data_IF_430982505135
#
_entry.id   IF_430982505135
#
_cell.length_a   1.000
_cell.length_b   1.000
_cell.length_c   1.000
_cell.angle_alpha   90.00
_cell.angle_beta   90.00
_cell.angle_gamma   90.00
#
_symmetry.space_group_name_H-M   'P 1'
#
loop_
_entity.id
_entity.type
_entity.pdbx_description
1 polymer ?
#
# COMPACT_ATOMS: atom_id res chain seq x y z
N UNK A 1 -18.21 -13.30 10.48
CA UNK A 1 -19.25 -12.94 9.61
C UNK A 1 -18.76 -12.11 8.10
N UNK A 2 -18.20 -12.69 6.95
CA UNK A 2 -17.74 -12.09 5.93
C UNK A 2 -18.75 -12.76 4.93
N UNK A 3 -18.98 -12.01 3.80
CA UNK A 3 -19.68 -12.58 2.93
C UNK A 3 -20.60 -11.79 2.02
N UNK A 4 -21.46 -10.92 2.20
CA UNK A 4 -22.01 -9.10 1.97
C UNK A 4 -21.09 -8.44 1.14
N UNK A 5 -21.61 -8.30 -0.04
CA UNK A 5 -20.85 -6.97 -0.97
C UNK A 5 -20.95 -6.11 0.19
N UNK A 6 -19.67 -5.20 0.55
CA UNK A 6 -20.02 -4.07 1.52
C UNK A 6 -19.57 -2.73 0.88
N UNK A 7 -19.81 -2.70 -0.23
CA UNK A 7 -19.30 -1.57 -1.28
C UNK A 7 -20.42 -2.02 -2.89
N UNK A 8 -20.35 -0.99 -3.73
CA UNK A 8 -21.23 -0.94 -4.49
C UNK A 8 -19.83 -1.52 -5.91
N UNK A 9 -20.90 -2.03 -6.71
CA UNK A 9 -19.97 -2.76 -7.47
C UNK A 9 -18.57 -1.42 -8.26
N UNK A 10 -17.58 -2.05 -8.29
CA UNK A 10 -16.51 -0.82 -8.94
C UNK A 10 -16.25 0.04 -8.11
N UNK A 11 -16.83 0.43 -6.96
CA UNK A 11 -16.30 1.18 -6.22
C UNK A 11 -14.44 1.60 -5.90
N UNK A 12 -14.02 0.40 -5.25
CA UNK A 12 -12.62 0.44 -5.24
C UNK A 12 -11.64 0.79 -6.46
N UNK A 13 -12.11 0.47 -7.61
CA UNK A 13 -11.54 0.40 -8.74
C UNK A 13 -11.59 2.23 -9.18
N UNK A 14 -12.75 2.55 -9.17
CA UNK A 14 -13.26 4.25 -8.64
C UNK A 14 -12.25 5.32 -7.70
N UNK A 15 -12.45 4.43 -6.24
CA UNK A 15 -11.68 4.89 -5.28
C UNK A 15 -9.87 5.39 -5.38
N UNK A 16 -9.49 3.97 -6.14
CA UNK A 16 -7.73 3.89 -5.92
C UNK A 16 -7.16 4.32 -6.98
N UNK A 17 -8.10 5.16 -7.74
CA UNK A 17 -7.27 5.66 -9.12
C UNK A 17 -6.92 7.61 -8.50
N UNK A 18 -6.07 8.48 -8.99
CA UNK A 18 -5.74 9.79 -9.06
C UNK A 18 -7.22 10.01 -9.17
N UNK A 19 -7.75 10.91 -8.19
CA UNK A 19 -8.69 11.89 -9.00
C UNK A 19 -8.45 13.26 -8.79
N UNK A 20 -7.44 13.36 -7.73
CA UNK A 20 -6.51 15.01 -7.21
C UNK A 20 -4.88 14.70 -7.31
N UNK A 21 -4.50 15.62 -7.33
CA UNK A 21 -3.33 16.05 -7.59
C UNK A 21 -2.82 16.25 -5.67
N UNK A 22 -1.54 15.86 -5.36
CA UNK A 22 -0.90 16.02 -4.18
C UNK A 22 0.03 16.93 -4.08
N UNK A 23 0.81 17.56 -4.96
CA UNK A 23 1.86 17.88 -5.23
C UNK A 23 3.40 17.14 -4.81
N UNK A 24 3.11 15.72 -4.70
CA UNK A 24 4.15 14.70 -5.30
C UNK A 24 3.78 13.72 -6.38
N UNK A 25 4.96 13.77 -7.30
CA UNK A 25 4.82 13.09 -8.30
C UNK A 25 5.06 11.65 -8.33
N UNK A 26 4.17 11.07 -8.93
CA UNK A 26 4.15 9.32 -8.97
C UNK A 26 2.53 9.11 -7.59
N UNK A 27 2.37 9.95 -7.17
CA UNK A 27 1.28 10.15 -6.29
C UNK A 27 -0.02 10.88 -6.39
N UNK A 28 -1.00 10.42 -5.58
CA UNK A 28 -2.15 11.37 -5.95
C UNK A 28 -3.31 11.04 -4.72
N UNK A 29 -4.37 11.12 -4.66
CA UNK A 29 -5.57 11.36 -3.76
C UNK A 29 -7.55 10.56 -5.12
N UNK A 30 -7.84 9.53 -4.36
CA UNK A 30 -9.31 9.28 -4.45
C UNK A 30 -9.79 8.99 -3.69
N UNK A 31 -10.96 9.36 -3.54
CA UNK A 31 -12.15 9.28 -2.54
C UNK A 31 -11.30 9.98 -0.77
N UNK A 32 -10.81 8.76 -0.88
CA UNK A 32 -10.73 8.34 0.65
C UNK A 32 -9.16 7.60 0.65
N UNK A 33 -8.19 7.36 -0.27
CA UNK A 33 -7.15 6.84 -0.20
C UNK A 33 -5.95 8.19 -1.04
N UNK A 34 -4.49 7.14 -0.74
CA UNK A 34 -3.63 7.76 -1.50
C UNK A 34 -3.41 6.80 -1.87
N UNK A 35 -3.30 7.00 -3.58
CA UNK A 35 -2.81 6.89 -4.46
C UNK A 35 -1.67 6.58 -5.46
N UNK A 36 -0.71 5.42 -5.74
CA UNK A 36 0.13 5.54 -6.23
C UNK A 36 -0.24 4.94 -7.84
N UNK A 37 0.97 5.41 -8.47
CA UNK A 37 1.35 5.57 -10.16
C UNK A 37 1.35 4.07 -10.54
N UNK A 38 1.89 3.30 -9.52
CA UNK A 38 1.85 1.54 -9.80
C UNK A 38 1.05 1.07 -9.34
N UNK A 39 -0.07 1.48 -9.24
CA UNK A 39 -1.41 0.62 -8.71
C UNK A 39 -1.88 0.38 -7.58
N UNK A 40 -0.76 0.60 -6.58
CA UNK A 40 -0.49 0.62 -5.13
C UNK A 40 -1.56 2.02 -4.45
N UNK A 41 -2.04 1.36 -3.01
CA UNK A 41 -3.36 2.35 -2.35
C UNK A 41 -3.25 2.09 -1.01
N UNK A 42 -2.86 3.43 -0.25
CA UNK A 42 -2.97 3.20 0.79
C UNK A 42 -4.05 4.25 1.95
N UNK A 43 -3.88 3.71 3.30
CA UNK A 43 -4.80 4.49 4.02
C UNK A 43 -4.03 4.84 4.96
N UNK A 44 -3.33 6.54 5.15
CA UNK A 44 -2.68 6.65 5.96
C UNK A 44 -3.27 7.65 7.51
N UNK A 45 -2.85 6.99 8.38
CA UNK A 45 -3.57 7.63 10.16
C UNK A 45 -2.33 8.12 10.70
N UNK A 46 -2.21 9.22 11.22
CA UNK A 46 -1.38 10.27 11.69
C UNK A 46 -0.46 8.75 12.92
N UNK A 47 0.92 9.32 13.26
CA UNK A 47 1.68 8.48 14.44
C UNK A 47 1.73 7.06 13.78
N UNK A 48 2.03 6.69 12.00
CA UNK A 48 2.00 5.85 11.54
C UNK A 48 0.96 4.44 11.62
N UNK A 49 -0.40 4.88 11.49
CA UNK A 49 -0.93 3.86 11.23
C UNK A 49 -1.60 3.64 9.80
N UNK A 50 -1.05 2.75 9.01
CA UNK A 50 -1.31 2.26 7.81
C UNK A 50 -1.33 1.18 7.66
N UNK A 51 -2.68 1.26 6.27
CA UNK A 51 -3.00 -0.11 5.34
C UNK A 51 -2.39 0.33 4.28
N UNK A 52 -1.52 -0.30 3.67
CA UNK A 52 -1.31 -0.69 2.34
C UNK A 52 -1.56 -1.45 1.32
N UNK A 53 -2.16 -1.67 0.54
CA UNK A 53 -2.60 -2.63 -0.21
C UNK A 53 -2.01 -2.70 -1.75
N UNK A 54 -1.40 -3.56 -2.60
CA UNK A 54 -1.13 -3.50 -3.76
C UNK A 54 -1.61 -4.78 -4.48
N UNK A 55 -3.04 -4.68 -5.23
CA UNK A 55 -3.26 -5.61 -6.32
C UNK A 55 -2.70 -6.63 -6.81
N UNK A 56 -1.40 -5.90 -7.26
CA UNK A 56 -0.60 -6.48 -8.47
C UNK A 56 -0.14 -7.87 -7.72
N UNK A 57 0.40 -7.72 -6.45
CA UNK A 57 0.94 -8.96 -5.69
C UNK A 57 0.14 -9.89 -5.23
N UNK A 58 -1.28 -9.21 -5.31
CA UNK A 58 -2.08 -9.82 -4.10
C UNK A 58 -1.90 -9.66 -2.69
N UNK A 59 -1.23 -8.06 -1.93
CA UNK A 59 -0.77 -7.74 -0.99
C UNK A 59 -1.55 -7.06 -0.55
N UNK A 60 -1.55 -7.12 1.04
CA UNK A 60 -2.32 -6.12 2.65
C UNK A 60 -0.94 -6.20 3.28
N UNK A 61 -0.38 -4.92 3.67
CA UNK A 61 0.03 -4.50 4.87
C UNK A 61 -0.67 -4.03 5.76
N UNK A 62 -1.11 -4.19 6.90
CA UNK A 62 -1.54 -3.80 7.97
C UNK A 62 -0.55 -3.09 8.95
N UNK A 63 -0.33 -2.09 9.07
CA UNK A 63 0.77 -1.41 10.47
C UNK A 63 0.43 -0.61 11.57
N UNK A 64 0.65 -0.71 12.39
CA UNK A 64 0.54 0.00 13.83
C UNK A 64 1.52 0.77 14.16
N UNK A 65 1.86 1.81 14.39
CA UNK A 65 3.31 2.40 14.93
C UNK A 65 2.59 3.75 15.79
N UNK A 66 4.02 4.50 16.59
CA UNK A 66 3.79 5.11 17.50
C UNK A 66 4.76 6.63 17.15
N UNK A 67 5.06 6.80 16.05
CA UNK A 67 5.76 7.48 15.45
C UNK A 67 6.32 8.89 16.28
N UNK A 68 7.60 9.51 16.24
CA UNK A 68 7.99 10.81 16.91
C UNK A 68 6.90 12.09 16.76
N UNK A 69 6.76 11.97 15.41
CA UNK A 69 5.74 13.56 15.25
C UNK A 69 4.47 12.63 14.42
N UNK A 70 2.97 13.41 14.26
CA UNK A 70 2.30 13.20 14.19
C UNK A 70 2.06 12.60 12.83
N UNK A 71 3.51 12.95 11.53
CA UNK A 71 3.58 12.94 9.88
C UNK A 71 4.48 12.29 9.72
N UNK A 72 5.35 12.30 10.84
CA UNK A 72 6.46 10.79 10.70
C UNK A 72 7.49 11.79 10.05
N UNK A 73 7.80 13.42 10.58
CA UNK A 73 9.01 14.03 9.41
C UNK A 73 9.96 14.32 10.43
N UNK A 74 9.99 14.19 11.71
CA UNK A 74 10.72 14.48 12.60
C UNK A 74 11.87 13.83 12.45
N UNK A 75 11.91 12.22 11.87
CA UNK A 75 12.68 11.38 12.35
C UNK A 75 13.10 10.54 10.95
N UNK A 76 12.25 10.82 10.05
CA UNK A 76 12.64 10.07 9.02
C UNK A 76 11.46 8.59 8.67
N UNK A 77 10.62 8.83 9.78
CA UNK A 77 9.80 7.20 9.97
C UNK A 77 8.70 6.81 8.54
N UNK A 78 8.35 8.12 8.07
CA UNK A 78 7.46 8.15 6.63
C UNK A 78 8.34 7.58 5.53
N UNK A 79 9.42 7.94 5.48
CA UNK A 79 10.52 7.21 4.44
C UNK A 79 11.08 6.31 4.46
N UNK A 80 10.79 5.68 5.90
CA UNK A 80 11.11 3.89 6.63
C UNK A 80 10.11 3.62 6.14
N UNK A 81 8.90 3.41 6.31
CA UNK A 81 7.87 3.15 5.99
C UNK A 81 7.75 2.96 4.38
N UNK A 82 7.60 3.98 3.61
CA UNK A 82 7.43 3.67 2.12
C UNK A 82 8.41 2.79 1.53
N UNK A 83 9.96 2.72 2.61
CA UNK A 83 10.70 2.05 1.59
C UNK A 83 10.18 0.48 2.14
N UNK A 84 10.22 0.18 3.60
CA UNK A 84 9.67 -1.20 4.09
C UNK A 84 8.47 -1.51 3.02
N UNK A 85 7.46 -0.87 2.80
CA UNK A 85 6.73 -1.31 1.42
C UNK A 85 7.18 -1.85 0.03
N UNK A 86 8.12 -1.03 -0.22
CA UNK A 86 8.94 -1.13 -1.52
C UNK A 86 10.04 -2.24 -1.61
N UNK A 87 10.42 -2.48 0.07
CA UNK A 87 10.99 -3.75 -0.05
C UNK A 87 10.23 -5.30 -0.04
N UNK A 88 9.05 -5.22 0.66
CA UNK A 88 8.33 -6.16 0.12
C UNK A 88 7.97 -6.81 -0.71
N UNK A 89 7.44 -5.56 -1.66
CA UNK A 89 7.26 -5.23 -3.09
C UNK A 89 8.21 -6.16 -4.07
N UNK A 90 9.63 -5.57 -3.85
CA UNK A 90 10.65 -6.29 -4.59
C UNK A 90 10.92 -7.61 -3.84
N UNK A 91 10.54 -8.06 -2.79
CA UNK A 91 10.83 -9.72 -2.16
C UNK A 91 9.72 -10.56 -2.85
N UNK A 92 8.41 -10.27 -2.77
CA UNK A 92 7.76 -11.32 -3.65
C UNK A 92 7.58 -10.70 -5.13
N UNK A 93 8.37 -10.03 -5.65
CA UNK A 93 9.02 -9.93 -7.36
C UNK A 93 9.76 -11.10 -7.36
N UNK A 94 10.52 -11.47 -6.45
CA UNK A 94 12.25 -12.21 -6.61
C UNK A 94 11.84 -13.37 -6.40
N UNK A 95 10.55 -13.61 -5.31
CA UNK A 95 10.04 -15.08 -5.22
C UNK A 95 9.28 -15.33 -6.32
N UNK A 96 8.31 -14.83 -7.45
CA UNK A 96 7.81 -15.07 -8.09
C UNK A 96 8.33 -15.12 -9.39
N UNK A 97 9.62 -14.46 -9.57
CA UNK A 97 10.80 -14.68 -10.94
C UNK A 97 11.49 -15.87 -10.54
N UNK A 98 11.56 -16.48 -8.95
CA UNK A 98 12.79 -17.62 -8.99
C UNK A 98 11.27 -18.87 -9.04
N UNK A 99 12.34 -19.70 -10.26
CA UNK A 99 11.55 -20.77 -10.89
C UNK A 99 11.45 -21.85 -9.29
N UNK A 100 10.06 -22.20 -9.41
CA UNK A 100 9.85 -23.59 -8.23
C UNK A 100 10.68 -24.58 -8.36
N UNK A 101 11.89 -24.51 -8.14
CA UNK A 101 12.99 -25.85 -8.23
C UNK A 101 13.44 -26.65 -6.89
N UNK A 102 12.53 -27.97 -7.32
CA UNK A 102 13.07 -29.01 -5.87
C UNK A 102 12.07 -28.97 -5.25
N UNK A 103 10.24 -29.71 -5.83
CA UNK A 103 9.85 -30.58 -5.43
C UNK A 103 10.76 -31.43 -5.22
N UNK A 104 11.83 -32.57 -5.35
CA UNK A 104 12.25 -33.63 -5.06
C UNK A 104 11.32 -35.21 -4.83
N UNK A 105 11.13 -35.63 -5.17
CA UNK A 105 10.32 -37.14 -5.77
C UNK A 105 10.31 -37.63 -4.34
#
# INVERSE_FOLDING_TARGET
EGGSDVLPEGWIAAATVKQADIGSPGEGYGYQWWTWDDGSYQADGIFGQGIFIDPNRNLVIASNASWTSALGDTGGEWEARKGFYKAIQHAIDMELATPQGDAAP
#
